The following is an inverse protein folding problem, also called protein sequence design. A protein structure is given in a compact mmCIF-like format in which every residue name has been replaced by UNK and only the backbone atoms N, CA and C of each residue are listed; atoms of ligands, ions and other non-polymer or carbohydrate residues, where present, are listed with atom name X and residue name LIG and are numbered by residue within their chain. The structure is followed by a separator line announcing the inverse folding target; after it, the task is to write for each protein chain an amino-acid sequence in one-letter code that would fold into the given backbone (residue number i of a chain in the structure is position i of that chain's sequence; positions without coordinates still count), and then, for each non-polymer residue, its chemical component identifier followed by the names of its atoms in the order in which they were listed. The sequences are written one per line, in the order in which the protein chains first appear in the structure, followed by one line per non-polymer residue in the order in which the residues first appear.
data_IF_000916360273
#
_entry.id   IF_000916360273
#
_cell.length_a   1.000
_cell.length_b   1.000
_cell.length_c   1.000
_cell.angle_alpha   90.00
_cell.angle_beta   90.00
_cell.angle_gamma   90.00
#
_symmetry.space_group_name_H-M   'P 1'
#
loop_
_entity.id
_entity.type
_entity.pdbx_description
1 polymer ?
#
# COMPACT_ATOMS: atom_id res chain seq x y z
N UNK A 1 -12.57 3.10 -14.15
CA UNK A 1 -11.83 2.38 -15.61
C UNK A 1 -11.24 1.01 -15.44
N UNK A 2 -11.55 0.10 -16.29
CA UNK A 2 -11.00 -0.95 -15.93
C UNK A 2 -9.54 -1.20 -16.75
N UNK A 3 -8.48 -1.43 -15.45
CA UNK A 3 -6.98 -2.09 -15.95
C UNK A 3 -7.23 -3.65 -16.11
N UNK A 4 -6.73 -4.18 -16.92
CA UNK A 4 -6.35 -5.43 -17.34
C UNK A 4 -4.92 -5.62 -16.98
N UNK A 5 -4.72 -6.48 -16.04
CA UNK A 5 -3.44 -7.00 -15.64
C UNK A 5 -3.38 -8.67 -15.94
N UNK A 6 -2.11 -9.20 -16.84
CA UNK A 6 -1.60 -10.12 -17.41
C UNK A 6 -0.32 -10.30 -16.17
N UNK A 7 -0.78 -11.76 -15.69
CA UNK A 7 0.58 -12.47 -14.95
C UNK A 7 0.54 -13.73 -15.28
N UNK A 8 1.88 -14.35 -15.43
CA UNK A 8 2.44 -15.35 -15.91
C UNK A 8 3.18 -15.98 -14.53
N UNK A 9 3.05 -17.09 -14.08
CA UNK A 9 3.93 -17.86 -13.02
C UNK A 9 4.63 -18.81 -13.96
N UNK A 10 6.54 -18.33 -13.83
CA UNK A 10 7.18 -19.39 -14.34
C UNK A 10 7.25 -20.95 -13.87
N UNK A 11 6.35 -21.53 -13.05
CA UNK A 11 6.26 -22.61 -12.85
C UNK A 11 4.75 -23.51 -13.30
N UNK A 12 4.16 -22.34 -13.97
CA UNK A 12 2.63 -23.38 -14.21
C UNK A 12 2.48 -22.53 -15.73
N UNK A 13 1.38 -23.48 -16.42
CA UNK A 13 1.68 -23.52 -17.94
C UNK A 13 0.25 -22.54 -17.91
N UNK A 14 -0.78 -22.20 -17.05
CA UNK A 14 -1.40 -21.40 -16.62
C UNK A 14 -1.64 -19.75 -16.82
N UNK A 15 -1.98 -19.16 -17.82
CA UNK A 15 -1.94 -17.90 -17.94
C UNK A 15 -3.55 -17.18 -17.13
N UNK A 16 -3.13 -16.60 -16.42
CA UNK A 16 -4.18 -16.12 -15.33
C UNK A 16 -4.35 -14.72 -15.91
N UNK A 17 -5.70 -14.31 -16.21
CA UNK A 17 -6.07 -12.34 -16.46
C UNK A 17 -7.05 -12.18 -15.50
N UNK A 18 -6.98 -10.89 -14.88
CA UNK A 18 -7.37 -10.35 -13.90
C UNK A 18 -8.23 -8.84 -14.47
N UNK A 19 -9.30 -8.69 -14.29
CA UNK A 19 -9.76 -7.31 -14.56
C UNK A 19 -9.67 -6.37 -13.01
N UNK A 20 -9.08 -5.50 -12.79
CA UNK A 20 -9.11 -4.66 -11.68
C UNK A 20 -9.79 -3.04 -12.17
N UNK A 21 -11.02 -2.72 -11.61
CA UNK A 21 -11.93 -2.22 -11.80
C UNK A 21 -11.26 -0.29 -10.70
N UNK A 22 -11.08 0.34 -11.21
CA UNK A 22 -10.57 1.69 -10.05
C UNK A 22 -11.77 2.69 -10.14
N UNK A 23 -11.54 3.41 -9.30
CA UNK A 23 -12.71 5.00 -9.42
C UNK A 23 -11.49 6.17 -9.56
N UNK A 24 -11.51 6.73 -9.93
CA UNK A 24 -10.68 8.06 -9.95
C UNK A 24 -11.45 9.09 -10.64
N UNK A 25 -11.07 10.69 -10.45
CA UNK A 25 -11.90 12.09 -10.65
C UNK A 25 -10.96 12.10 -12.08
N UNK A 26 -9.94 11.30 -12.52
CA UNK A 26 -8.96 11.77 -13.64
C UNK A 26 -9.80 11.10 -14.59
N UNK A 27 -9.57 12.07 -15.74
CA UNK A 27 -9.84 11.68 -17.41
C UNK A 27 -9.07 9.99 -17.44
N UNK A 28 -10.05 9.48 -18.88
CA UNK A 28 -9.73 7.62 -18.94
C UNK A 28 -8.30 7.78 -20.04
N UNK A 29 -8.17 9.04 -20.89
CA UNK A 29 -7.00 8.84 -21.78
C UNK A 29 -5.11 9.47 -20.89
N UNK A 30 -5.82 9.78 -19.49
CA UNK A 30 -4.53 10.12 -18.40
C UNK A 30 -3.41 8.93 -18.92
N UNK A 31 -2.08 9.35 -19.42
CA UNK A 31 -1.38 8.36 -19.11
C UNK A 31 -0.40 8.18 -18.42
N UNK A 32 -0.90 9.22 -17.03
CA UNK A 32 -0.37 8.64 -15.76
C UNK A 32 -1.15 8.01 -14.91
N UNK A 33 -2.11 7.49 -15.48
CA UNK A 33 -3.30 6.67 -14.29
C UNK A 33 -2.65 5.75 -13.71
N UNK A 34 -1.65 4.68 -14.78
CA UNK A 34 -1.55 3.38 -13.93
C UNK A 34 -0.24 3.45 -13.03
N UNK A 35 0.57 4.99 -13.43
CA UNK A 35 1.34 4.87 -12.55
C UNK A 35 0.62 5.39 -11.10
N UNK A 36 -0.25 6.34 -11.27
CA UNK A 36 -1.01 6.87 -9.92
C UNK A 36 -1.33 5.87 -9.21
N UNK A 37 -1.99 4.51 -9.92
CA UNK A 37 -2.85 3.78 -8.96
C UNK A 37 -1.55 2.65 -8.73
N UNK A 38 -0.74 2.76 -9.52
CA UNK A 38 1.07 1.66 -8.65
C UNK A 38 0.87 2.72 -7.53
N UNK A 39 1.82 4.15 -7.93
CA UNK A 39 1.56 4.65 -6.73
C UNK A 39 1.16 5.38 -5.01
N UNK A 40 -0.42 4.87 -5.46
CA UNK A 40 -1.59 4.81 -4.60
C UNK A 40 -1.08 3.14 -3.30
N UNK A 41 -0.82 2.14 -4.79
CA UNK A 41 -0.77 0.52 -3.53
C UNK A 41 0.87 0.34 -2.92
N UNK A 42 1.41 1.55 -3.48
CA UNK A 42 2.88 1.26 -3.20
C UNK A 42 2.90 1.91 -1.20
N UNK A 43 1.90 2.37 -0.58
CA UNK A 43 1.62 3.27 0.20
C UNK A 43 1.21 1.97 1.34
N UNK A 44 0.49 0.96 0.74
CA UNK A 44 0.64 -0.12 1.67
C UNK A 44 0.93 -1.04 1.64
N UNK A 45 1.79 -1.36 0.63
CA UNK A 45 3.18 -2.58 0.83
C UNK A 45 4.63 -1.80 1.57
N UNK A 46 5.13 -0.67 1.02
CA UNK A 46 5.91 0.02 1.80
C UNK A 46 5.86 0.69 3.15
N UNK A 47 4.40 1.01 3.38
CA UNK A 47 4.04 1.95 4.56
C UNK A 47 3.51 0.63 5.58
N UNK A 48 2.07 0.58 5.04
CA UNK A 48 1.09 -0.47 5.97
C UNK A 48 1.79 -1.65 6.76
N UNK A 49 2.46 -1.86 5.69
CA UNK A 49 3.18 -3.87 5.44
C UNK A 49 4.00 -3.48 7.03
N UNK A 50 5.53 -1.69 6.49
CA UNK A 50 5.91 -2.22 7.47
C UNK A 50 5.78 -2.08 9.08
N UNK A 51 4.31 -1.28 8.95
CA UNK A 51 4.17 -0.88 10.85
C UNK A 51 3.10 -2.27 11.11
N UNK A 52 2.31 -2.66 10.33
CA UNK A 52 1.56 -4.23 10.84
C UNK A 52 2.40 -5.58 10.97
N UNK A 53 3.67 -5.53 10.07
CA UNK A 53 4.51 -6.47 10.60
C UNK A 53 5.73 -6.65 11.56
N UNK A 54 6.48 -5.45 11.46
CA UNK A 54 7.74 -4.70 11.92
C UNK A 54 7.08 -4.13 13.08
N UNK A 55 6.08 -3.28 13.21
CA UNK A 55 5.73 -2.50 14.21
C UNK A 55 4.14 -3.24 15.38
N UNK A 56 4.08 -4.10 14.77
CA UNK A 56 3.09 -5.35 15.28
C UNK A 56 1.55 -4.46 15.39
N UNK A 57 1.44 -3.47 14.89
CA UNK A 57 0.38 -2.40 14.25
C UNK A 57 -0.89 -3.09 14.55
N UNK A 58 -1.37 -4.33 13.64
CA UNK A 58 -2.00 -5.02 14.20
C UNK A 58 -2.84 -5.77 15.21
N UNK A 59 -2.05 -6.28 15.99
CA UNK A 59 -1.87 -6.20 17.60
C UNK A 59 -2.13 -5.72 18.55
N UNK A 60 -2.07 -4.28 18.44
CA UNK A 60 -2.06 -3.14 19.30
C UNK A 60 -3.94 -3.30 19.95
N UNK A 61 -3.80 -3.13 21.31
CA UNK A 61 -5.29 -3.46 21.81
C UNK A 61 -4.78 -1.51 22.43
N UNK A 62 -5.40 -0.53 21.03
CA UNK A 62 -5.68 0.45 22.08
C UNK A 62 -7.05 0.43 22.29
N UNK A 63 -7.40 0.96 23.50
CA UNK A 63 -8.33 1.74 24.38
C UNK A 63 -9.49 2.35 24.34
N UNK A 64 -7.96 3.71 24.31
CA UNK A 64 -8.24 5.22 24.66
C UNK A 64 -7.85 5.73 23.09
N UNK A 65 -8.91 6.49 22.96
CA UNK A 65 -8.58 7.06 21.48
C UNK A 65 -7.34 8.11 21.46
N UNK A 66 -6.87 9.13 22.43
CA UNK A 66 -5.65 9.76 22.22
C UNK A 66 -4.42 8.94 22.50
N UNK A 67 -4.59 8.04 22.94
CA UNK A 67 -3.45 6.93 23.12
C UNK A 67 -3.56 6.29 21.77
N UNK A 68 -4.30 6.09 21.29
CA UNK A 68 -4.48 5.28 19.69
C UNK A 68 -3.84 6.35 18.71
N UNK A 69 -4.35 7.51 18.80
CA UNK A 69 -3.59 8.39 17.80
C UNK A 69 -2.17 8.73 18.21
N UNK A 70 -2.12 8.90 19.59
CA UNK A 70 -0.38 9.34 19.70
C UNK A 70 0.94 8.40 19.22
N UNK A 71 0.26 6.55 19.67
CA UNK A 71 0.93 5.88 18.94
C UNK A 71 0.90 5.36 17.61
N UNK A 72 0.00 5.74 16.87
CA UNK A 72 0.14 5.84 15.69
C UNK A 72 1.26 6.98 15.23
N UNK A 73 0.84 8.47 15.59
CA UNK A 73 1.90 9.20 15.26
C UNK A 73 3.58 8.59 15.48
N UNK A 74 3.55 8.00 16.63
CA UNK A 74 4.98 8.24 16.76
C UNK A 74 5.42 6.78 16.17
N UNK A 75 4.73 5.90 15.45
CA UNK A 75 5.33 4.70 15.12
C UNK A 75 5.42 5.39 13.40
N UNK A 76 4.93 6.07 13.02
CA UNK A 76 4.97 6.73 11.64
C UNK A 76 5.90 8.00 11.93
N UNK A 77 6.21 8.19 12.79
CA UNK A 77 7.67 9.22 13.12
C UNK A 77 8.80 8.29 12.98
N UNK A 78 8.61 6.93 13.84
CA UNK A 78 9.88 5.95 13.52
C UNK A 78 10.33 5.64 12.23
N UNK A 79 9.26 5.34 11.51
CA UNK A 79 9.29 4.28 10.31
C UNK A 79 9.85 5.57 9.64
N UNK A 80 9.37 6.58 9.32
CA UNK A 80 10.35 7.59 8.64
C UNK A 80 11.67 8.45 9.51
N UNK A 81 11.69 8.35 10.28
CA UNK A 81 13.44 8.59 10.43
C UNK A 81 14.58 7.36 10.40
N UNK A 82 13.46 6.12 10.44
CA UNK A 82 14.08 4.54 9.80
C UNK A 82 15.10 5.11 8.09
N UNK A 83 13.47 4.87 7.26
CA UNK A 83 13.60 5.50 5.76
C UNK A 83 14.62 5.92 5.55
N UNK A 84 14.68 7.42 6.09
CA UNK A 84 15.93 8.88 6.13
C UNK A 84 17.50 7.94 6.34
N UNK A 85 17.26 7.54 7.28
CA UNK A 85 18.72 6.89 8.04
C UNK A 85 19.06 5.57 6.88
N UNK A 86 18.15 5.30 6.97
CA UNK A 86 18.66 3.72 5.49
C UNK A 86 18.58 3.82 4.26
N UNK A 87 18.35 5.45 3.53
CA UNK A 87 18.17 5.81 2.48
C UNK A 87 19.96 6.21 1.87
#
# INVERSE_FOLDING_TARGET
MPLKTISSTTNTPEVIAQWRYYVTSHDADNPNLSRYVRDHWSIENEYHWQLDVHLNDDKDKKYDDVAAENFARTKRLLLNLVKIKTA
#
